data_IF_487953908724
#
_entry.id   IF_487953908724
#
_cell.length_a   1.000
_cell.length_b   1.000
_cell.length_c   1.000
_cell.angle_alpha   90.00
_cell.angle_beta   90.00
_cell.angle_gamma   90.00
#
_symmetry.space_group_name_H-M   'P 1'
#
loop_
_entity.id
_entity.type
_entity.pdbx_description
1 polymer ?
#
# COMPACT_ATOMS: atom_id res chain seq x y z
N UNK A 1 3.51 -48.30 -10.69
CA UNK A 1 2.27 -49.16 -9.69
C UNK A 1 2.33 -50.20 -10.82
N UNK A 2 2.15 -51.14 -10.07
CA UNK A 2 1.70 -52.40 -11.16
C UNK A 2 -0.01 -52.94 -10.24
N UNK A 3 -0.29 -53.33 -12.16
CA UNK A 3 -1.86 -53.49 -11.22
C UNK A 3 -2.53 -54.05 -10.23
N UNK A 4 -1.37 -54.97 -9.74
CA UNK A 4 -2.01 -55.99 -8.34
C UNK A 4 -1.93 -54.75 -7.41
N UNK A 5 -1.15 -53.81 -7.04
CA UNK A 5 -1.12 -52.86 -6.24
C UNK A 5 -1.93 -52.02 -6.19
N UNK A 6 -2.75 -51.47 -7.43
CA UNK A 6 -4.12 -50.58 -7.46
C UNK A 6 -5.40 -51.40 -6.85
N UNK A 7 -5.15 -52.73 -7.33
CA UNK A 7 -6.35 -53.33 -5.95
C UNK A 7 -6.06 -53.45 -5.33
N UNK A 8 -4.85 -53.57 -4.19
CA UNK A 8 -4.96 -53.62 -3.18
C UNK A 8 -5.30 -52.50 -2.17
N UNK A 9 -4.69 -51.04 -3.06
CA UNK A 9 -5.11 -49.85 -2.76
C UNK A 9 -6.62 -49.53 -2.83
N UNK A 10 -7.72 -50.56 -3.83
CA UNK A 10 -9.16 -50.02 -4.15
C UNK A 10 -9.32 -50.84 -2.85
N UNK A 11 -8.86 -52.15 -2.61
CA UNK A 11 -9.89 -53.24 -1.64
C UNK A 11 -9.43 -52.51 -0.25
N UNK A 12 -8.40 -52.14 -0.20
CA UNK A 12 -8.36 -51.24 1.40
C UNK A 12 -9.09 -49.80 2.06
N UNK A 13 -9.71 -49.31 0.37
CA UNK A 13 -10.33 -48.08 0.25
C UNK A 13 -11.87 -48.17 0.40
N UNK A 14 -12.34 -49.79 0.80
CA UNK A 14 -13.86 -49.59 0.37
C UNK A 14 -13.78 -49.99 2.41
N UNK A 15 -13.08 -50.81 3.22
CA UNK A 15 -12.76 -51.12 4.35
C UNK A 15 -13.11 -49.85 5.27
N UNK A 16 -12.74 -48.59 4.95
CA UNK A 16 -12.03 -47.11 5.65
C UNK A 16 -13.18 -46.11 4.87
N UNK A 17 -13.84 -45.25 5.78
CA UNK A 17 -14.26 -44.31 5.00
C UNK A 17 -13.43 -43.06 5.35
N UNK A 18 -12.41 -42.80 4.69
CA UNK A 18 -11.18 -42.33 4.49
C UNK A 18 -11.37 -41.50 3.21
N UNK A 19 -11.62 -40.45 3.51
CA UNK A 19 -11.45 -39.52 1.79
C UNK A 19 -10.42 -39.90 0.84
N UNK A 20 -10.44 -40.08 -0.30
CA UNK A 20 -9.39 -40.22 -1.29
C UNK A 20 -8.51 -39.02 -1.57
N UNK A 21 -8.68 -37.93 -1.48
CA UNK A 21 -7.87 -36.40 -1.66
C UNK A 21 -7.41 -36.19 -0.25
N UNK A 22 -7.16 -36.77 0.91
CA UNK A 22 -6.39 -36.63 1.86
C UNK A 22 -5.19 -37.27 1.50
N UNK A 23 -3.63 -36.44 1.28
CA UNK A 23 -2.48 -37.34 1.16
C UNK A 23 -2.06 -37.16 2.72
N UNK A 24 -1.69 -38.24 3.54
CA UNK A 24 -1.25 -38.34 4.78
C UNK A 24 0.34 -37.42 4.19
N UNK A 25 0.24 -36.45 5.04
CA UNK A 25 1.46 -35.94 5.17
C UNK A 25 2.37 -36.77 6.05
N UNK A 26 2.98 -37.60 5.63
CA UNK A 26 4.55 -38.36 6.77
C UNK A 26 5.30 -37.09 7.60
N UNK A 27 4.86 -37.91 8.99
CA UNK A 27 5.52 -36.90 9.55
C UNK A 27 7.23 -36.41 9.18
N UNK A 28 7.47 -35.16 9.41
CA UNK A 28 8.73 -34.74 9.23
C UNK A 28 9.23 -35.33 9.87
N UNK A 29 10.26 -36.15 9.74
CA UNK A 29 11.19 -36.63 10.65
C UNK A 29 12.05 -35.17 10.29
N UNK A 30 12.21 -34.58 12.01
CA UNK A 30 13.11 -33.79 12.38
C UNK A 30 14.50 -34.48 12.18
N UNK A 31 15.31 -34.60 11.19
CA UNK A 31 16.91 -35.11 11.34
C UNK A 31 17.27 -34.24 12.67
N UNK A 32 17.63 -35.43 13.23
CA UNK A 32 18.36 -34.38 14.51
C UNK A 32 19.55 -34.32 14.14
N UNK A 33 20.20 -32.89 14.34
CA UNK A 33 21.00 -32.08 13.93
C UNK A 33 22.33 -32.84 14.70
N UNK A 34 22.82 -33.92 13.92
CA UNK A 34 24.17 -34.11 14.39
C UNK A 34 25.19 -33.17 14.94
N UNK A 35 26.11 -33.00 16.06
CA UNK A 35 26.73 -32.13 16.49
C UNK A 35 27.22 -31.87 15.38
N UNK A 36 27.55 -30.30 14.78
CA UNK A 36 28.76 -30.49 13.50
C UNK A 36 30.42 -29.83 14.95
N UNK A 37 31.38 -30.46 14.10
CA UNK A 37 32.54 -29.52 15.09
C UNK A 37 32.50 -28.17 14.95
N UNK A 38 33.46 -27.32 15.95
CA UNK A 38 33.33 -25.97 15.82
C UNK A 38 34.43 -25.91 15.11
N UNK A 39 34.99 -26.76 14.80
CA UNK A 39 36.32 -26.64 13.60
C UNK A 39 36.01 -26.81 12.04
N UNK A 40 35.50 -27.31 11.74
CA UNK A 40 34.27 -27.41 10.08
C UNK A 40 33.09 -27.00 9.88
N UNK A 41 33.20 -25.63 8.68
CA UNK A 41 31.95 -25.31 8.41
C UNK A 41 30.63 -26.34 7.94
N UNK A 42 29.01 -25.90 8.39
CA UNK A 42 28.04 -27.25 8.41
C UNK A 42 27.99 -27.64 6.80
N UNK A 43 28.30 -26.96 5.96
CA UNK A 43 28.50 -27.55 4.13
C UNK A 43 30.14 -28.35 4.31
N UNK A 44 30.88 -28.37 4.71
CA UNK A 44 32.52 -29.15 4.49
C UNK A 44 32.17 -30.49 5.37
N UNK A 45 31.36 -30.36 6.55
CA UNK A 45 31.00 -31.56 6.93
C UNK A 45 30.78 -32.81 6.31
N UNK A 46 29.66 -32.47 4.92
CA UNK A 46 29.24 -33.90 4.50
C UNK A 46 29.99 -33.83 3.20
N UNK A 47 31.21 -33.33 2.73
CA UNK A 47 32.12 -33.31 1.85
C UNK A 47 33.21 -34.03 2.32
N UNK A 48 33.82 -33.58 3.56
CA UNK A 48 34.76 -34.49 4.06
C UNK A 48 34.23 -35.78 4.76
N UNK A 49 35.85 -36.79 4.71
CA UNK A 49 35.44 -37.58 5.25
C UNK A 49 35.35 -37.96 6.94
N UNK A 50 35.09 -38.93 7.78
CA UNK A 50 34.63 -38.60 9.10
C UNK A 50 36.61 -38.56 9.38
N UNK A 51 37.26 -39.29 9.13
CA UNK A 51 38.28 -39.69 9.36
C UNK A 51 39.38 -38.16 9.53
N UNK A 52 39.62 -37.61 8.41
CA UNK A 52 39.61 -35.84 8.08
C UNK A 52 39.30 -34.70 9.13
N UNK A 53 37.84 -34.89 9.26
CA UNK A 53 37.28 -34.23 10.36
C UNK A 53 37.85 -34.24 11.21
N UNK A 54 38.00 -35.76 11.98
CA UNK A 54 38.69 -35.45 12.93
C UNK A 54 40.52 -35.39 12.85
N UNK A 55 41.14 -35.60 12.09
CA UNK A 55 42.85 -35.23 11.82
C UNK A 55 42.65 -33.70 12.14
N UNK A 56 42.12 -32.83 11.66
CA UNK A 56 41.48 -31.08 11.47
C UNK A 56 41.10 -30.73 13.09
N UNK A 57 40.82 -31.93 14.01
CA UNK A 57 39.93 -31.45 15.23
C UNK A 57 41.66 -31.35 16.07
N UNK A 58 42.73 -32.28 15.85
CA UNK A 58 44.13 -32.29 16.38
C UNK A 58 44.85 -30.89 16.03
N UNK A 59 45.09 -30.60 14.39
CA UNK A 59 46.03 -29.51 14.02
C UNK A 59 44.93 -28.99 12.85
N UNK A 60 44.50 -27.78 12.74
CA UNK A 60 43.51 -27.07 12.05
C UNK A 60 44.19 -26.47 10.90
N UNK A 61 45.40 -26.70 10.68
CA UNK A 61 46.42 -26.05 9.74
C UNK A 61 46.60 -27.45 8.98
N UNK A 62 46.43 -28.83 9.07
CA UNK A 62 47.04 -29.66 8.29
C UNK A 62 46.88 -29.61 6.59
N UNK A 63 45.74 -29.22 6.47
CA UNK A 63 44.93 -29.19 5.00
C UNK A 63 45.69 -27.90 4.29
N UNK A 64 46.59 -27.06 5.10
CA UNK A 64 47.00 -26.11 4.35
C UNK A 64 48.31 -26.13 3.64
N UNK A 65 49.01 -26.97 3.90
CA UNK A 65 50.27 -27.66 3.50
C UNK A 65 50.30 -28.72 2.60
N UNK A 66 49.45 -29.54 2.71
CA UNK A 66 49.24 -31.18 1.68
C UNK A 66 48.14 -30.78 0.95
N UNK A 67 48.47 -30.45 -0.20
CA UNK A 67 47.25 -30.72 -1.43
C UNK A 67 46.43 -31.37 -1.08
N UNK A 68 45.40 -31.02 -1.18
CA UNK A 68 43.74 -31.72 -1.01
C UNK A 68 43.91 -33.12 -1.54
N UNK A 69 43.99 -34.35 -1.57
CA UNK A 69 44.17 -35.88 -2.16
C UNK A 69 42.89 -36.28 -2.17
N UNK A 70 42.38 -36.84 -3.26
CA UNK A 70 41.07 -37.56 -3.14
C UNK A 70 40.77 -38.31 -2.07
N UNK A 71 41.23 -38.77 -0.82
CA UNK A 71 41.50 -39.54 0.33
C UNK A 71 40.34 -38.43 1.35
N UNK A 72 40.40 -37.10 1.25
CA UNK A 72 40.12 -36.45 2.20
C UNK A 72 38.59 -36.38 1.55
N UNK A 73 38.06 -36.64 0.56
CA UNK A 73 36.82 -36.07 0.25
C UNK A 73 35.89 -37.42 -0.27
N UNK A 74 34.93 -37.50 0.36
CA UNK A 74 33.59 -38.67 -0.02
C UNK A 74 33.54 -38.54 -0.83
N UNK A 75 33.60 -39.24 -1.94
CA UNK A 75 33.49 -39.54 -3.23
C UNK A 75 32.33 -39.92 -3.59
N UNK A 76 31.27 -40.02 -2.67
CA UNK A 76 29.98 -40.41 -2.64
C UNK A 76 28.89 -39.56 -2.37
N UNK A 77 29.57 -38.55 -2.45
CA UNK A 77 28.62 -37.17 -2.60
C UNK A 77 28.88 -36.48 -4.15
N UNK A 78 29.93 -36.41 -4.34
CA UNK A 78 30.43 -36.13 -6.13
C UNK A 78 29.29 -37.06 -6.85
N UNK A 79 28.72 -36.42 -7.96
CA UNK A 79 28.17 -37.06 -8.93
C UNK A 79 28.38 -36.33 -10.35
N UNK A 80 28.55 -36.39 -11.57
CA UNK A 80 28.45 -36.13 -12.62
C UNK A 80 26.85 -35.32 -13.26
N UNK A 81 26.14 -35.43 -12.28
CA UNK A 81 24.43 -34.86 -12.40
C UNK A 81 24.78 -33.32 -11.46
N UNK A 82 24.34 -32.16 -12.80
CA UNK A 82 24.08 -31.24 -11.75
C UNK A 82 22.45 -30.71 -11.55
N UNK A 83 22.69 -30.71 -10.02
CA UNK A 83 20.75 -30.11 -9.68
C UNK A 83 20.44 -28.85 -10.55
N UNK A 84 19.23 -28.77 -10.82
CA UNK A 84 18.30 -27.61 -11.18
C UNK A 84 17.56 -27.11 -9.85
N UNK A 85 18.10 -26.29 -9.07
CA UNK A 85 17.50 -25.89 -7.83
C UNK A 85 16.12 -25.41 -7.85
N UNK A 86 14.83 -25.77 -7.27
CA UNK A 86 13.22 -25.56 -7.51
C UNK A 86 13.39 -24.41 -7.69
N UNK A 87 12.72 -23.78 -9.42
CA UNK A 87 12.69 -22.32 -8.86
C UNK A 87 11.34 -21.46 -8.49
N UNK A 88 12.45 -20.78 -7.32
CA UNK A 88 11.32 -19.76 -6.07
C UNK A 88 9.89 -19.48 -6.60
N UNK A 89 9.39 -18.73 -6.88
CA UNK A 89 8.44 -18.05 -7.47
C UNK A 89 8.40 -16.59 -6.60
N UNK A 90 8.75 -15.39 -7.09
CA UNK A 90 8.85 -14.30 -6.77
C UNK A 90 7.77 -14.31 -5.63
N UNK A 91 8.35 -13.55 -4.08
CA UNK A 91 7.83 -13.51 -2.88
C UNK A 91 6.42 -12.49 -2.84
N UNK A 92 6.71 -11.60 -4.05
CA UNK A 92 5.61 -11.18 -4.53
C UNK A 92 5.15 -11.54 -6.05
N UNK A 93 4.14 -11.66 -5.97
CA UNK A 93 3.52 -12.06 -7.97
C UNK A 93 3.70 -10.84 -8.08
N UNK A 94 3.91 -10.22 -9.49
CA UNK A 94 3.73 -9.01 -9.59
C UNK A 94 2.19 -8.95 -10.31
N UNK A 95 1.45 -8.10 -9.03
CA UNK A 95 -0.14 -7.83 -9.83
C UNK A 95 0.13 -7.86 -10.96
N UNK A 96 -1.59 -8.15 -12.13
CA UNK A 96 -1.81 -7.97 -13.79
C UNK A 96 -1.22 -6.81 -13.33
N UNK A 97 -0.99 -6.00 -15.10
CA UNK A 97 -0.74 -4.94 -15.09
C UNK A 97 -2.27 -4.40 -15.36
N UNK A 98 -2.23 -3.24 -14.29
CA UNK A 98 -3.58 -2.00 -14.46
C UNK A 98 -4.49 -2.47 -15.85
N UNK A 99 -5.39 -2.85 -16.00
CA UNK A 99 -6.40 -2.44 -17.43
C UNK A 99 -5.74 -1.01 -17.98
N UNK A 100 -5.29 -1.09 -18.82
CA UNK A 100 -4.34 -0.07 -19.81
C UNK A 100 -5.47 0.82 -20.31
N UNK A 101 -5.82 2.34 -19.59
CA UNK A 101 -6.73 3.15 -19.78
C UNK A 101 -6.53 3.41 -21.05
N UNK A 102 -7.99 3.00 -21.80
CA UNK A 102 -8.56 3.46 -23.66
C UNK A 102 -8.31 5.14 -23.53
N UNK A 103 -7.04 5.95 -23.53
CA UNK A 103 -7.23 6.90 -24.22
C UNK A 103 -8.34 7.61 -25.24
N UNK A 104 -9.56 7.66 -25.32
CA UNK A 104 -9.62 8.22 -26.81
C UNK A 104 -9.12 9.85 -27.23
N UNK A 105 -9.39 10.12 -28.42
CA UNK A 105 -8.71 11.08 -28.96
C UNK A 105 -9.79 11.91 -28.96
N UNK A 106 -9.23 13.61 -29.17
CA UNK A 106 -10.31 14.52 -29.09
C UNK A 106 -11.77 14.29 -29.71
N UNK A 107 -11.45 13.58 -31.25
CA UNK A 107 -12.17 13.94 -32.20
C UNK A 107 -13.38 12.48 -31.85
N UNK A 108 -12.42 11.66 -31.41
CA UNK A 108 -13.50 10.14 -31.09
C UNK A 108 -14.55 10.55 -29.92
N UNK A 109 -13.91 11.61 -28.72
CA UNK A 109 -14.86 12.55 -27.72
C UNK A 109 -16.18 12.96 -28.22
N UNK A 110 -15.80 13.63 -29.39
CA UNK A 110 -16.94 14.63 -30.26
C UNK A 110 -17.69 13.39 -30.37
N UNK A 111 -17.19 12.88 -31.37
CA UNK A 111 -18.21 11.52 -32.32
C UNK A 111 -18.87 10.55 -30.92
N UNK A 112 -18.82 10.54 -30.01
CA UNK A 112 -19.21 9.59 -29.12
C UNK A 112 -19.84 10.67 -28.55
N UNK A 113 -19.68 11.80 -28.04
CA UNK A 113 -20.46 12.70 -27.26
C UNK A 113 -21.81 13.18 -28.19
N UNK A 114 -21.90 13.12 -29.78
CA UNK A 114 -22.57 13.66 -30.59
C UNK A 114 -23.57 12.32 -30.68
N UNK A 115 -23.16 11.43 -30.87
CA UNK A 115 -23.73 9.94 -30.68
C UNK A 115 -25.10 9.84 -29.41
N UNK A 116 -24.03 9.39 -28.60
CA UNK A 116 -24.92 9.84 -27.22
C UNK A 116 -25.97 10.73 -27.21
N UNK A 117 -25.89 11.99 -27.74
CA UNK A 117 -26.72 13.24 -27.76
C UNK A 117 -28.27 12.71 -28.86
N UNK A 118 -27.80 12.37 -30.30
CA UNK A 118 -28.43 12.01 -30.70
C UNK A 118 -29.49 10.44 -30.56
N UNK A 119 -28.68 9.69 -30.32
CA UNK A 119 -29.67 8.48 -29.57
C UNK A 119 -30.47 9.01 -28.20
N UNK A 120 -30.29 10.05 -27.45
CA UNK A 120 -31.02 10.24 -26.45
C UNK A 120 -31.92 11.47 -27.04
N UNK A 121 -31.69 11.87 -27.80
CA UNK A 121 -32.73 13.05 -28.68
C UNK A 121 -34.15 12.23 -29.25
N UNK A 122 -33.57 11.05 -30.21
CA UNK A 122 -34.14 10.31 -30.88
C UNK A 122 -35.10 9.40 -29.71
N UNK A 123 -34.72 8.81 -28.74
CA UNK A 123 -35.16 8.17 -27.62
C UNK A 123 -36.23 8.88 -26.87
N UNK A 124 -36.14 10.11 -26.87
CA UNK A 124 -37.16 11.21 -26.50
C UNK A 124 -38.45 11.91 -27.50
N UNK A 125 -37.97 11.88 -28.22
CA UNK A 125 -38.99 11.78 -29.46
C UNK A 125 -39.86 10.62 -29.58
N UNK A 126 -39.45 9.31 -29.37
CA UNK A 126 -40.07 8.40 -29.26
C UNK A 126 -40.75 8.09 -28.00
N UNK A 127 -40.78 9.07 -27.14
CA UNK A 127 -41.27 8.57 -25.62
C UNK A 127 -42.53 9.73 -25.99
N UNK A 128 -42.44 10.77 -26.68
CA UNK A 128 -43.25 12.08 -27.09
C UNK A 128 -44.27 11.27 -28.12
N UNK A 129 -43.82 10.36 -28.79
CA UNK A 129 -44.76 9.61 -30.38
C UNK A 129 -45.62 8.82 -29.43
N UNK A 130 -45.17 8.20 -28.27
CA UNK A 130 -45.42 7.21 -27.53
C UNK A 130 -46.93 7.69 -26.41
N UNK A 131 -47.01 8.66 -26.32
CA UNK A 131 -47.18 9.79 -25.12
C UNK A 131 -47.24 9.85 -23.94
N UNK A 132 -45.91 8.73 -23.77
CA UNK A 132 -45.62 8.93 -22.35
C UNK A 132 -44.75 10.04 -21.77
N UNK A 133 -44.34 11.46 -22.38
CA UNK A 133 -44.08 12.48 -22.09
C UNK A 133 -44.46 13.68 -23.17
N UNK A 134 -44.96 14.34 -22.37
CA UNK A 134 -45.38 15.76 -23.18
C UNK A 134 -44.35 16.34 -23.54
N UNK A 135 -44.85 17.17 -24.77
CA UNK A 135 -43.36 18.04 -26.09
C UNK A 135 -43.37 19.16 -25.18
N UNK A 136 -42.55 19.40 -24.89
CA UNK A 136 -41.34 20.33 -24.31
C UNK A 136 -42.34 21.89 -24.53
N UNK A 137 -43.10 22.80 -23.74
CA UNK A 137 -43.36 23.91 -23.60
C UNK A 137 -41.92 24.77 -24.80
N UNK A 138 -42.95 25.82 -24.71
CA UNK A 138 -41.83 26.85 -25.52
C UNK A 138 -40.57 27.58 -25.15
N UNK A 139 -39.46 27.78 -25.09
CA UNK A 139 -38.90 28.39 -24.15
C UNK A 139 -38.86 30.08 -24.08
N UNK A 140 -39.66 30.88 -23.69
CA UNK A 140 -39.69 32.53 -23.94
C UNK A 140 -38.95 33.40 -22.79
N UNK A 141 -38.21 33.94 -23.25
CA UNK A 141 -36.82 34.83 -22.48
C UNK A 141 -37.82 35.88 -22.07
N UNK A 142 -37.21 37.08 -21.35
CA UNK A 142 -37.49 38.69 -21.42
C UNK A 142 -37.20 39.18 -22.41
N UNK A 143 -36.10 38.96 -22.80
CA UNK A 143 -35.35 39.31 -24.58
C UNK A 143 -36.28 39.09 -25.48
N UNK A 144 -36.97 37.94 -25.70
CA UNK A 144 -37.62 37.12 -26.98
C UNK A 144 -39.02 37.57 -26.15
N UNK A 145 -39.83 38.37 -25.78
CA UNK A 145 -41.14 38.58 -25.32
C UNK A 145 -41.60 38.94 -26.29
N UNK A 146 -41.40 40.48 -26.83
CA UNK A 146 -41.87 41.28 -28.05
C UNK A 146 -42.26 40.57 -29.20
N UNK A 147 -41.23 39.49 -29.34
CA UNK A 147 -40.94 38.49 -30.32
C UNK A 147 -41.87 37.57 -31.08
N UNK A 148 -42.11 36.63 -29.26
CA UNK A 148 -43.21 35.81 -29.99
C UNK A 148 -44.44 35.97 -28.94
N UNK A 149 -44.47 36.37 -28.04
CA UNK A 149 -46.03 36.74 -27.56
C UNK A 149 -46.53 38.20 -27.81
N UNK A 150 -46.38 38.74 -28.48
CA UNK A 150 -45.88 40.28 -29.13
C UNK A 150 -47.88 40.63 -28.82
N UNK A 151 -48.76 39.91 -29.05
CA UNK A 151 -49.99 40.42 -28.81
C UNK A 151 -50.72 39.96 -27.46
N UNK A 152 -49.88 39.03 -26.78
CA UNK A 152 -50.60 38.52 -25.51
C UNK A 152 -49.80 39.86 -24.36
N UNK A 153 -48.61 40.30 -24.77
CA UNK A 153 -47.76 41.18 -24.06
C UNK A 153 -48.53 42.37 -23.90
N UNK A 154 -49.27 42.86 -24.94
CA UNK A 154 -49.84 44.66 -25.21
C UNK A 154 -50.73 44.47 -23.95
N UNK A 155 -51.91 43.11 -24.37
CA UNK A 155 -53.02 43.30 -23.07
C UNK A 155 -52.42 42.99 -21.85
N UNK A 156 -51.80 42.49 -21.32
CA UNK A 156 -51.37 42.16 -19.86
C UNK A 156 -49.98 41.80 -19.66
N UNK A 157 -48.97 43.28 -19.64
CA UNK A 157 -47.66 42.86 -19.85
C UNK A 157 -46.94 42.58 -18.27
N UNK A 158 -47.66 42.98 -17.31
CA UNK A 158 -47.18 42.70 -16.26
C UNK A 158 -47.22 41.04 -15.55
N UNK A 159 -48.38 40.54 -16.13
CA UNK A 159 -48.56 39.03 -16.05
C UNK A 159 -47.83 38.02 -16.52
N UNK A 160 -47.63 38.52 -17.79
CA UNK A 160 -46.62 37.72 -18.90
C UNK A 160 -45.13 37.83 -18.18
N UNK A 161 -44.78 39.08 -17.76
CA UNK A 161 -43.56 39.27 -17.09
C UNK A 161 -43.16 38.49 -16.00
N UNK A 162 -44.57 38.33 -15.21
CA UNK A 162 -44.56 37.32 -14.06
C UNK A 162 -44.71 35.76 -14.31
N UNK A 163 -44.93 35.48 -15.03
CA UNK A 163 -45.39 34.13 -15.67
C UNK A 163 -43.75 33.63 -16.18
N UNK A 164 -43.01 34.36 -17.08
CA UNK A 164 -41.89 34.10 -18.02
C UNK A 164 -41.00 34.45 -16.39
N UNK A 165 -40.66 35.06 -15.67
CA UNK A 165 -40.04 35.07 -14.82
C UNK A 165 -40.37 33.79 -13.54
N UNK A 166 -41.32 33.49 -13.12
CA UNK A 166 -41.68 31.96 -12.69
C UNK A 166 -41.16 30.60 -13.61
N UNK A 167 -41.56 31.16 -14.43
CA UNK A 167 -40.84 29.78 -15.57
C UNK A 167 -38.94 29.93 -15.53
N UNK A 168 -38.64 30.87 -15.64
CA UNK A 168 -37.48 30.87 -15.28
C UNK A 168 -36.63 30.96 -14.02
N UNK A 169 -37.11 30.88 -12.90
CA UNK A 169 -36.99 30.81 -11.45
C UNK A 169 -37.20 29.00 -11.67
N UNK A 170 -38.35 28.82 -12.25
CA UNK A 170 -38.78 26.97 -12.15
C UNK A 170 -37.38 26.31 -12.74
N UNK A 171 -37.23 27.04 -13.86
CA UNK A 171 -35.86 26.36 -14.60
C UNK A 171 -34.51 26.67 -13.91
N UNK A 172 -34.09 27.08 -13.22
CA UNK A 172 -33.22 27.43 -12.62
C UNK A 172 -32.98 26.66 -10.84
N UNK A 173 -34.33 26.69 -10.92
CA UNK A 173 -34.49 25.69 -9.29
C UNK A 173 -34.03 24.28 -9.57
N UNK A 174 -34.90 24.01 -10.96
CA UNK A 174 -34.66 22.40 -11.59
C UNK A 174 -33.12 22.41 -11.87
N UNK A 175 -32.62 23.43 -12.45
CA UNK A 175 -31.20 22.83 -12.78
C UNK A 175 -30.12 22.75 -11.14
N UNK A 176 -31.00 23.37 -10.14
CA UNK A 176 -30.03 23.16 -8.95
C UNK A 176 -30.15 22.20 -8.47
N UNK A 177 -32.23 21.68 -8.13
CA UNK A 177 -32.35 20.61 -7.61
C UNK A 177 -31.49 19.36 -8.63
N UNK A 178 -31.22 19.40 -9.80
CA UNK A 178 -30.60 18.44 -10.71
C UNK A 178 -29.04 18.43 -9.92
N UNK A 179 -28.46 19.56 -9.83
CA UNK A 179 -26.67 19.75 -9.19
C UNK A 179 -26.68 18.97 -7.83
N UNK A 180 -28.14 19.70 -6.91
CA UNK A 180 -28.12 19.14 -5.56
C UNK A 180 -28.24 17.53 -5.54
N UNK A 181 -29.00 16.66 -6.83
CA UNK A 181 -29.20 15.30 -6.88
C UNK A 181 -28.01 14.31 -6.93
N UNK A 182 -27.16 15.09 -8.20
CA UNK A 182 -25.67 14.67 -8.76
C UNK A 182 -24.47 15.26 -7.30
N UNK A 183 -25.01 15.66 -6.37
CA UNK A 183 -23.74 16.51 -5.34
C UNK A 183 -23.66 15.14 -4.85
N UNK A 184 -22.71 14.33 -4.69
CA UNK A 184 -22.35 12.96 -3.50
C UNK A 184 -22.59 13.75 -2.06
N UNK A 185 -23.05 13.10 -1.16
CA UNK A 185 -23.75 13.31 0.33
C UNK A 185 -21.99 13.28 1.01
N UNK A 186 -22.48 14.16 1.92
CA UNK A 186 -20.77 14.30 2.67
C UNK A 186 -20.34 13.07 3.31
N UNK A 187 -21.24 11.91 3.02
CA UNK A 187 -20.68 10.32 3.72
C UNK A 187 -19.81 10.02 2.17
N UNK A 188 -20.45 9.85 1.25
CA UNK A 188 -20.37 9.21 -0.09
C UNK A 188 -18.76 10.17 -0.32
N UNK A 189 -18.85 11.49 -0.28
CA UNK A 189 -17.59 12.21 -0.25
C UNK A 189 -16.38 11.68 0.60
N UNK A 190 -16.44 11.17 1.79
CA UNK A 190 -15.60 10.82 2.89
C UNK A 190 -15.18 9.11 2.20
N UNK A 191 -16.16 8.67 1.75
CA UNK A 191 -15.70 7.34 0.93
C UNK A 191 -15.45 7.20 0.30
N UNK A 192 -15.54 8.18 -1.04
CA UNK A 192 -14.70 7.79 -2.30
C UNK A 192 -13.45 8.82 -2.17
N UNK A 193 -13.25 9.79 -1.19
CA UNK A 193 -11.64 9.79 -0.43
C UNK A 193 -11.08 8.94 0.03
N UNK A 194 -11.79 7.80 0.94
CA UNK A 194 -10.86 6.89 1.03
C UNK A 194 -10.76 6.35 0.06
N UNK A 195 -11.40 5.71 -0.72
CA UNK A 195 -11.07 5.02 -1.39
C UNK A 195 -10.00 5.41 -2.85
N UNK A 196 -9.86 6.82 -2.72
CA UNK A 196 -9.21 7.32 -3.54
C UNK A 196 -7.32 6.82 -2.95
N UNK A 197 -7.74 7.21 -1.95
CA UNK A 197 -6.28 6.81 -1.11
C UNK A 197 -6.10 5.88 -0.79
N UNK A 198 -6.50 4.73 -0.64
CA UNK A 198 -6.63 3.60 0.22
C UNK A 198 -6.34 2.15 -0.93
N UNK A 199 -7.69 2.24 -1.86
CA UNK A 199 -7.91 1.25 -2.70
C UNK A 199 -7.62 1.45 -4.02
N UNK A 200 -6.60 0.74 -4.07
CA UNK A 200 -6.32 0.24 -5.63
C UNK A 200 -5.83 -1.05 -5.51
N UNK A 201 -6.66 -1.67 -5.53
CA UNK A 201 -6.39 -3.48 -5.34
C UNK A 201 -5.41 -3.37 -6.64
N UNK A 202 -4.74 -2.73 -7.43
CA UNK A 202 -3.56 -3.56 -8.61
C UNK A 202 -2.87 -2.95 -8.83
N UNK A 203 -2.45 -2.36 -7.00
CA UNK A 203 -0.65 -1.78 -6.65
C UNK A 203 -0.64 -3.13 -5.41
N UNK A 204 -0.01 -4.04 -5.93
CA UNK A 204 1.14 -4.88 -4.79
C UNK A 204 1.14 -4.26 -3.76
N UNK A 205 1.07 -5.23 -2.80
CA UNK A 205 0.90 -4.98 -1.24
C UNK A 205 2.56 -4.57 -0.79
N UNK A 206 3.27 -4.04 -1.35
CA UNK A 206 4.35 -3.01 -0.62
C UNK A 206 3.83 -2.02 -0.02
N UNK A 207 4.22 -2.58 1.19
CA UNK A 207 4.23 -2.16 2.31
C UNK A 207 5.45 -0.98 2.03
N UNK A 208 5.05 0.61 1.74
CA UNK A 208 6.73 1.17 2.12
C UNK A 208 6.92 1.86 3.32
N UNK A 209 8.08 1.63 3.71
CA UNK A 209 8.45 2.05 4.91
C UNK A 209 9.25 3.04 4.88
N UNK A 210 8.93 4.90 5.70
CA UNK A 210 9.84 6.02 6.01
C UNK A 210 10.12 5.93 7.36
N UNK A 211 11.50 6.11 7.38
CA UNK A 211 12.12 6.24 8.75
C UNK A 211 12.86 7.60 8.36
N UNK A 212 12.56 8.91 9.50
CA UNK A 212 12.29 10.09 10.05
C UNK A 212 13.50 10.08 11.20
N UNK A 213 14.33 10.68 11.24
CA UNK A 213 15.19 11.59 12.50
C UNK A 213 15.05 12.84 12.55
N UNK A 214 14.61 13.15 13.86
CA UNK A 214 14.36 14.42 14.44
C UNK A 214 15.81 14.47 15.06
N UNK A 215 16.27 15.75 15.09
CA UNK A 215 17.79 16.17 16.21
C UNK A 215 17.45 16.69 17.24
N UNK A 216 16.14 16.46 17.81
CA UNK A 216 15.91 17.43 18.77
C UNK A 216 14.72 16.56 19.53
N UNK A 217 13.98 16.91 20.57
CA UNK A 217 13.00 16.09 21.32
C UNK A 217 11.50 16.50 20.80
N UNK A 218 10.66 15.67 19.99
CA UNK A 218 9.51 16.45 19.72
C UNK A 218 8.52 17.03 20.89
N UNK A 219 8.90 18.31 21.71
CA UNK A 219 8.59 18.86 22.97
C UNK A 219 6.92 19.05 22.62
N UNK A 220 6.97 19.85 21.24
CA UNK A 220 6.08 20.72 20.97
C UNK A 220 4.42 19.96 20.90
N UNK A 221 3.29 20.39 21.68
CA UNK A 221 2.30 19.88 21.46
C UNK A 221 1.72 19.65 19.49
N UNK A 222 1.82 20.84 19.20
CA UNK A 222 1.52 21.30 18.01
C UNK A 222 2.44 20.31 16.71
N UNK A 223 3.45 20.35 16.51
CA UNK A 223 4.32 19.06 15.87
C UNK A 223 4.28 18.14 16.10
N UNK A 224 3.76 17.86 17.30
CA UNK A 224 3.15 16.48 17.98
C UNK A 224 1.88 15.56 17.66
N UNK A 225 1.14 16.67 17.82
CA UNK A 225 -0.79 16.73 16.95
C UNK A 225 -0.27 16.46 16.14
N UNK A 226 0.54 17.03 14.98
CA UNK A 226 0.40 17.01 13.01
C UNK A 226 1.37 15.65 13.15
N UNK A 227 2.53 15.63 13.67
CA UNK A 227 2.84 14.23 13.34
C UNK A 227 2.00 12.97 13.07
N UNK A 228 1.04 13.22 14.72
CA UNK A 228 0.20 11.86 15.26
C UNK A 228 -0.90 11.80 14.34
N UNK A 229 -1.61 12.54 14.23
CA UNK A 229 -2.96 13.01 13.64
C UNK A 229 -2.66 13.49 11.58
N UNK A 230 -2.03 13.66 11.13
CA UNK A 230 -1.56 12.96 9.83
C UNK A 230 -1.31 11.96 9.57
N UNK A 231 -0.88 11.39 10.49
CA UNK A 231 -0.62 9.28 10.35
C UNK A 231 -1.66 8.40 10.38
N UNK A 232 -2.85 8.66 11.34
CA UNK A 232 -3.97 8.51 11.03
C UNK A 232 -4.68 8.52 9.71
N UNK A 233 -4.90 10.02 9.86
CA UNK A 233 -5.31 10.41 8.65
C UNK A 233 -5.34 9.73 7.05
N UNK A 234 -4.10 9.46 7.36
CA UNK A 234 -3.77 9.00 5.79
C UNK A 234 -3.30 7.33 6.38
N UNK A 235 -4.14 6.47 7.23
CA UNK A 235 -3.96 5.22 7.77
C UNK A 235 -2.73 5.04 8.15
N UNK A 236 -1.70 5.24 8.17
CA UNK A 236 -0.50 5.21 8.04
C UNK A 236 -0.16 4.35 9.26
N UNK A 237 0.68 3.31 9.46
CA UNK A 237 0.79 2.62 10.47
C UNK A 237 2.35 2.97 11.01
N UNK A 238 2.91 2.56 12.17
CA UNK A 238 4.39 2.91 12.71
C UNK A 238 4.53 3.29 14.22
N UNK A 239 5.50 4.17 14.23
CA UNK A 239 5.94 4.37 16.12
C UNK A 239 6.61 5.58 15.64
N UNK A 240 6.32 6.48 16.76
CA UNK A 240 7.59 7.44 17.49
C UNK A 240 7.93 7.46 18.48
N UNK A 241 9.19 7.29 18.66
CA UNK A 241 9.81 7.22 19.85
C UNK A 241 10.30 8.59 19.95
N UNK A 242 10.08 9.32 21.27
CA UNK A 242 10.63 10.34 22.01
C UNK A 242 11.58 9.86 22.86
N UNK A 243 12.95 11.03 22.54
CA UNK A 243 14.07 10.68 23.28
C UNK A 243 14.33 12.17 24.04
N UNK A 244 15.03 12.40 25.05
CA UNK A 244 15.81 13.47 25.36
C UNK A 244 16.97 13.52 24.21
N UNK A 245 17.06 14.54 23.21
CA UNK A 245 17.95 14.47 22.12
C UNK A 245 17.62 13.91 21.13
N UNK A 246 17.41 13.15 20.84
CA UNK A 246 16.17 12.66 19.46
C UNK A 246 15.25 11.89 19.40
N UNK A 247 14.48 11.87 18.29
CA UNK A 247 12.92 11.68 17.94
C UNK A 247 13.04 11.01 16.75
N UNK A 248 12.65 9.57 16.73
CA UNK A 248 12.83 8.74 15.62
C UNK A 248 11.37 8.86 15.09
N UNK A 249 11.01 8.84 14.31
CA UNK A 249 9.43 8.60 13.58
C UNK A 249 9.50 7.54 12.52
N UNK A 250 9.14 6.22 12.69
CA UNK A 250 8.57 5.56 11.74
C UNK A 250 7.44 5.28 10.92
N UNK A 251 6.81 5.13 9.80
CA UNK A 251 6.28 5.05 9.53
C UNK A 251 6.10 4.52 8.32
N UNK A 252 4.68 3.02 8.17
CA UNK A 252 4.57 2.36 7.18
C UNK A 252 3.24 2.74 6.32
N UNK A 253 3.23 2.69 5.20
CA UNK A 253 1.43 2.28 4.10
C UNK A 253 1.90 2.55 2.69
N UNK A 254 0.87 3.21 2.32
CA UNK A 254 1.08 3.11 0.95
C UNK A 254 2.06 4.12 0.01
N UNK A 255 2.25 3.69 -1.00
CA UNK A 255 2.66 5.24 -1.89
C UNK A 255 2.76 6.82 -1.52
N UNK A 256 0.94 7.01 -2.53
CA UNK A 256 0.11 7.92 -2.04
C UNK A 256 0.28 8.49 -0.65
N UNK A 257 0.64 8.01 0.07
CA UNK A 257 0.07 8.12 1.74
C UNK A 257 1.83 8.35 2.38
N UNK A 258 2.57 7.83 1.98
CA UNK A 258 4.23 8.17 2.54
C UNK A 258 4.31 9.33 2.00
N UNK A 259 4.33 9.61 0.45
CA UNK A 259 4.38 10.62 0.10
C UNK A 259 3.88 11.87 0.35
N UNK A 260 2.85 12.03 0.80
CA UNK A 260 2.05 13.04 1.66
C UNK A 260 3.06 13.53 3.07
N UNK A 261 3.09 12.20 3.74
CA UNK A 261 3.29 12.53 5.34
C UNK A 261 4.74 13.10 4.86
N UNK A 262 5.75 12.43 3.82
CA UNK A 262 6.96 13.11 3.44
C UNK A 262 7.23 14.23 3.39
N UNK A 263 6.01 15.17 2.75
CA UNK A 263 5.75 16.40 2.65
C UNK A 263 5.26 17.41 3.97
N UNK A 264 5.01 16.69 4.53
CA UNK A 264 4.28 17.13 5.88
C UNK A 264 5.54 17.06 6.43
N UNK A 265 6.58 16.33 6.79
CA UNK A 265 7.66 16.20 7.63
C UNK A 265 8.71 16.81 6.98
N UNK A 266 9.24 17.02 5.45
CA UNK A 266 10.17 17.77 5.10
C UNK A 266 10.09 19.01 5.02
N UNK A 267 8.60 19.28 4.35
CA UNK A 267 8.38 20.69 3.80
C UNK A 267 7.35 21.32 4.50
N UNK A 268 6.34 21.06 5.42
CA UNK A 268 4.98 21.69 5.90
C UNK A 268 5.45 22.18 7.60
N UNK A 269 5.99 20.76 7.68
CA UNK A 269 6.55 21.47 9.26
C UNK A 269 7.75 22.34 9.58
N UNK A 270 7.62 23.72 9.67
CA UNK A 270 9.07 24.36 10.36
C UNK A 270 9.38 23.65 11.60
N UNK A 271 10.34 22.83 11.31
CA UNK A 271 11.37 22.57 12.69
C UNK A 271 11.54 23.66 13.54
N UNK A 272 12.58 24.63 12.92
CA UNK A 272 13.28 25.42 13.66
C UNK A 272 12.25 26.58 14.74
N UNK A 273 10.65 26.91 13.85
CA UNK A 273 9.64 27.70 14.48
C UNK A 273 9.29 27.13 15.78
N UNK A 274 9.55 25.64 15.54
CA UNK A 274 8.95 24.61 16.93
C UNK A 274 9.67 24.46 18.12
N UNK A 275 10.81 25.19 17.99
CA UNK A 275 11.83 25.57 19.42
C UNK A 275 11.78 27.00 20.31
N UNK A 276 10.81 27.89 19.52
CA UNK A 276 10.64 29.13 20.03
C UNK A 276 9.99 29.16 21.33
N UNK A 277 9.86 28.67 22.29
CA UNK A 277 9.54 28.79 23.90
C UNK A 277 10.38 28.43 24.82
N UNK A 278 11.83 28.14 24.99
CA UNK A 278 12.05 27.72 26.49
C UNK A 278 13.74 27.75 26.30
N UNK A 279 14.53 27.27 25.54
CA UNK A 279 15.49 27.42 25.66
C UNK A 279 16.31 27.93 24.64
N UNK A 280 16.91 29.51 24.87
CA UNK A 280 18.07 29.36 23.62
C UNK A 280 19.78 29.59 23.67
N UNK A 281 19.79 28.23 23.28
CA UNK A 281 20.85 27.22 23.57
C UNK A 281 21.40 27.29 22.05
N UNK A 282 22.39 27.68 21.43
CA UNK A 282 23.34 27.77 20.18
C UNK A 282 23.62 26.33 19.68
N UNK A 283 22.59 25.43 19.47
CA UNK A 283 23.21 23.82 19.28
C UNK A 283 21.80 24.11 18.02
N UNK A 284 22.88 23.54 16.78
CA UNK A 284 22.45 23.57 15.60
C UNK A 284 20.89 22.96 15.29
N UNK A 285 20.00 24.15 14.94
CA UNK A 285 18.73 24.07 14.37
C UNK A 285 18.02 22.86 14.73
N UNK A 286 16.77 22.65 15.35
CA UNK A 286 15.76 21.19 15.24
C UNK A 286 15.68 21.15 13.61
N UNK A 287 15.92 19.87 12.91
CA UNK A 287 15.62 19.64 11.84
C UNK A 287 15.13 18.12 11.70
N UNK A 288 14.50 17.30 10.55
CA UNK A 288 14.05 16.11 10.40
C UNK A 288 14.49 15.91 8.80
N UNK A 289 15.37 15.03 8.98
CA UNK A 289 15.99 14.22 8.13
C UNK A 289 15.18 12.71 7.81
N UNK A 290 15.42 12.60 6.53
CA UNK A 290 14.36 11.33 5.89
C UNK A 290 16.34 10.01 5.92
N UNK A 291 15.71 9.22 6.72
CA UNK A 291 17.06 8.29 7.08
C UNK A 291 17.01 7.27 5.67
N UNK A 292 15.47 6.49 5.82
CA UNK A 292 15.59 5.72 4.75
C UNK A 292 14.20 5.33 4.34
N UNK A 293 13.77 5.14 3.44
CA UNK A 293 12.59 4.74 2.96
C UNK A 293 13.11 3.18 1.81
N UNK A 294 12.16 2.58 1.55
CA UNK A 294 11.67 1.04 1.09
C UNK A 294 10.67 0.36 1.25
N UNK A 295 10.67 -0.56 0.83
CA UNK A 295 9.49 -1.13 0.78
C UNK A 295 10.18 -2.58 1.41
N UNK A 296 8.81 -3.04 2.36
CA UNK A 296 8.42 -4.76 3.20
C UNK A 296 7.99 -5.35 2.31
N UNK A 297 7.94 -6.25 2.90
CA UNK A 297 6.86 -7.45 2.56
C UNK A 297 5.69 -7.23 3.30
N UNK A 298 6.10 -7.35 4.20
CA UNK A 298 4.82 -7.43 5.72
C UNK A 298 4.81 -5.90 6.64
N UNK A 299 3.82 -5.18 6.68
CA UNK A 299 3.62 -4.29 7.53
C UNK A 299 4.29 -4.78 9.36
N UNK A 300 5.04 -3.82 9.50
CA UNK A 300 5.23 -4.65 11.43
C UNK A 300 4.16 -4.05 12.54
N UNK A 301 3.49 -2.85 12.14
CA UNK A 301 3.44 -2.15 13.05
C UNK A 301 1.47 -2.36 12.60
N UNK A 302 0.25 -2.19 13.59
CA UNK A 302 -0.95 -2.13 13.52
C UNK A 302 -1.61 -0.91 13.48
N UNK A 303 -1.34 -0.23 14.21
CA UNK A 303 -1.50 1.16 14.67
C UNK A 303 -0.58 2.50 14.87
N UNK A 304 -0.51 3.86 14.38
CA UNK A 304 0.60 4.56 14.81
C UNK A 304 0.17 4.75 16.19
N UNK A 305 1.32 4.95 16.96
CA UNK A 305 1.44 5.26 18.64
C UNK A 305 2.70 6.01 18.58
N UNK A 306 2.43 6.83 19.44
CA UNK A 306 4.01 7.82 20.09
C UNK A 306 4.17 7.09 22.00
N UNK A 307 5.18 6.84 21.56
CA UNK A 307 5.85 6.84 23.41
C UNK A 307 7.37 8.01 23.36
N UNK A 308 7.20 7.99 24.60
CA UNK A 308 8.48 8.67 25.28
C UNK A 308 9.00 7.58 26.18
N UNK A 309 10.29 7.78 26.07
CA UNK A 309 11.52 6.57 26.33
C UNK A 309 12.37 7.41 26.94
N UNK A 310 12.85 7.39 28.34
CA UNK A 310 14.13 8.00 28.78
C UNK A 310 15.30 7.25 28.61
N UNK A 311 15.74 6.35 28.22
CA UNK A 311 16.82 5.34 27.66
C UNK A 311 16.84 4.77 26.29
N UNK A 312 17.69 4.53 26.03
CA UNK A 312 17.93 3.80 24.66
C UNK A 312 18.14 2.94 24.66
N UNK A 313 18.10 2.44 25.80
CA UNK A 313 17.60 0.39 25.65
C UNK A 313 16.28 0.31 25.84
N UNK A 314 15.58 1.31 26.68
CA UNK A 314 14.31 0.95 25.80
C UNK A 314 13.63 1.74 24.92
N UNK A 315 13.85 2.56 24.37
CA UNK A 315 13.46 2.90 22.82
C UNK A 315 14.17 1.42 22.18
N UNK A 316 14.97 1.00 22.30
CA UNK A 316 15.57 0.09 21.43
C UNK A 316 14.78 -1.21 21.51
N UNK A 317 14.61 -1.87 22.96
CA UNK A 317 12.85 -2.45 23.49
C UNK A 317 11.74 -2.56 22.61
N UNK A 318 11.03 -1.66 22.21
CA UNK A 318 9.96 -1.23 21.28
C UNK A 318 10.62 -1.32 20.10
N UNK A 319 11.48 -1.22 19.62
CA UNK A 319 11.92 -1.72 18.26
C UNK A 319 12.36 -2.93 17.85
N UNK A 320 12.31 -3.72 18.89
CA UNK A 320 12.84 -5.18 19.42
C UNK A 320 11.66 -5.96 19.11
N UNK A 321 10.28 -5.40 19.80
CA UNK A 321 9.64 -6.31 20.65
C UNK A 321 8.69 -6.47 18.73
N UNK A 322 8.83 -5.01 18.34
CA UNK A 322 8.43 -5.55 16.70
C UNK A 322 9.14 -5.84 15.45
N UNK A 323 10.33 -6.50 16.33
CA UNK A 323 11.17 -7.00 14.81
C UNK A 323 11.74 -6.26 13.73
N UNK A 324 11.61 -4.58 14.50
CA UNK A 324 12.65 -4.10 13.59
C UNK A 324 13.42 -2.76 14.23
N UNK A 325 14.76 -3.75 14.88
CA UNK A 325 15.41 -3.22 15.79
C UNK A 325 16.63 -2.33 15.08
N UNK A 326 16.98 -2.64 13.31
CA UNK A 326 17.49 -2.01 12.88
C UNK A 326 17.16 -0.63 12.10
N UNK A 327 15.87 -0.58 12.44
CA UNK A 327 15.51 0.99 12.39
C UNK A 327 16.27 2.11 13.01
N UNK A 328 16.29 1.59 14.15
CA UNK A 328 16.52 2.40 15.46
C UNK A 328 18.03 2.70 15.35
N UNK A 329 19.01 1.52 14.91
CA UNK A 329 20.20 1.41 14.94
C UNK A 329 20.88 2.24 13.55
N UNK A 330 20.09 2.09 12.81
CA UNK A 330 20.02 3.21 11.43
C UNK A 330 19.66 4.51 11.68
N UNK A 331 18.87 4.83 12.43
CA UNK A 331 18.39 6.45 12.82
C UNK A 331 19.83 6.69 14.02
N UNK A 332 20.11 5.91 14.83
CA UNK A 332 21.36 6.15 15.91
C UNK A 332 22.77 6.28 15.07
N UNK A 333 22.67 6.07 14.10
CA UNK A 333 24.30 6.13 13.13
C UNK A 333 24.53 6.85 12.32
N UNK A 334 23.33 7.72 12.03
CA UNK A 334 22.56 9.13 10.60
C UNK A 334 23.60 9.90 11.11
N UNK A 335 24.39 10.25 10.30
CA UNK A 335 24.83 11.60 10.11
C UNK A 335 24.61 12.15 9.18
N UNK A 336 23.86 13.69 9.67
CA UNK A 336 23.90 14.44 8.36
C UNK A 336 25.14 15.51 7.88
N UNK A 337 25.47 14.93 6.20
CA UNK A 337 26.72 15.07 5.80
C UNK A 337 25.94 16.67 5.36
#
# INVERSE_FOLDING_TARGET
>A
MSFKEKQSHLKKAEDADMNTNLIELSERVTREEEPIPDFVEWWDAKILTDDTINELSCDPNILIMDTITENHLNMKVFNCHIEHPFPIEPPAEAASPPPQPLKMTKEERKKLRTLRRVAKEMEKREMISQGRVEPQKSKVKMSNLMKVRASEATQNPTKLEKEIRTEAAEREQAHMDRNVARKLTPAEKREKKERKLFCDPTTVVETIVSVYKINKKLSDPKTRFKVRMNAKQNILTGFSVMMDGMSVVVVEGKRKAINRYEKLMLKRINWEEAEKKEDEEENGGNKCCLVWQGSVEKPSFHRFHVQECLTKSDAKKVFNDAGVAHYWDLALNYSDD
#
